data_IF_702934113478
#
_entry.id   IF_702934113478
#
_cell.length_a   1.000
_cell.length_b   1.000
_cell.length_c   1.000
_cell.angle_alpha   90.00
_cell.angle_beta   90.00
_cell.angle_gamma   90.00
#
_symmetry.space_group_name_H-M   'P 1'
#
loop_
_entity.id
_entity.type
_entity.pdbx_description
1 polymer ?
#
# COMPACT_ATOMS: atom_id res chain seq x y z
N UNK A 1 51.90 -25.71 6.97
CA UNK A 1 52.31 -25.15 5.87
C UNK A 1 51.31 -25.94 4.70
N UNK A 2 50.44 -25.01 3.59
CA UNK A 2 50.19 -23.65 4.04
C UNK A 2 48.64 -23.63 3.54
N UNK A 3 47.75 -23.33 4.16
CA UNK A 3 46.09 -23.03 3.16
C UNK A 3 46.04 -22.35 2.38
N UNK A 4 45.71 -23.02 1.27
CA UNK A 4 45.21 -22.30 0.25
C UNK A 4 43.52 -21.46 0.30
N UNK A 5 43.99 -20.20 1.03
CA UNK A 5 43.20 -18.95 1.35
C UNK A 5 42.44 -18.48 -0.38
N UNK A 6 41.98 -19.33 -1.23
CA UNK A 6 41.61 -18.76 -2.37
C UNK A 6 40.77 -17.48 -2.40
N UNK A 7 41.35 -16.29 -2.48
CA UNK A 7 40.49 -14.62 -2.10
C UNK A 7 39.78 -14.86 -3.77
N UNK A 8 38.47 -15.11 -3.26
CA UNK A 8 37.65 -14.90 -4.35
C UNK A 8 37.48 -13.40 -4.88
N UNK A 9 37.79 -12.89 -6.07
CA UNK A 9 37.83 -11.30 -6.04
C UNK A 9 36.45 -10.70 -6.05
N UNK A 10 36.45 -9.49 -5.12
CA UNK A 10 34.95 -9.09 -5.25
C UNK A 10 34.80 -8.55 -6.52
N UNK A 11 33.01 -8.60 -6.72
CA UNK A 11 32.45 -8.36 -8.40
C UNK A 11 33.23 -6.71 -8.25
N UNK A 12 33.60 -6.66 -9.68
CA UNK A 12 34.04 -5.09 -10.14
C UNK A 12 32.44 -4.45 -10.02
N UNK A 13 31.94 -3.59 -8.77
CA UNK A 13 30.77 -2.78 -8.88
C UNK A 13 31.36 -1.43 -9.64
N UNK A 14 30.05 -1.53 -10.71
CA UNK A 14 30.53 -0.66 -12.00
C UNK A 14 30.20 0.40 -11.14
N UNK A 15 31.56 1.28 -11.23
CA UNK A 15 31.55 2.85 -10.92
C UNK A 15 30.30 3.64 -12.40
N UNK A 16 29.25 4.10 -11.24
CA UNK A 16 28.27 4.63 -12.24
C UNK A 16 29.17 6.35 -12.04
N UNK A 17 29.31 6.69 -13.05
CA UNK A 17 29.72 7.97 -13.22
C UNK A 17 28.65 9.07 -12.88
N UNK A 18 29.21 9.82 -12.19
CA UNK A 18 28.44 10.66 -11.27
C UNK A 18 28.12 11.82 -12.50
N UNK A 19 26.22 12.10 -12.36
CA UNK A 19 26.21 12.99 -13.79
C UNK A 19 26.75 14.76 -13.40
N UNK A 20 27.99 15.18 -14.49
CA UNK A 20 28.11 16.44 -14.05
C UNK A 20 27.05 17.01 -15.59
N UNK A 21 25.94 17.26 -14.90
CA UNK A 21 25.26 18.48 -15.77
C UNK A 21 24.02 18.74 -15.32
N UNK A 22 24.11 20.08 -14.38
CA UNK A 22 23.17 21.12 -14.64
C UNK A 22 21.10 20.59 -14.96
N UNK A 23 21.08 20.13 -13.43
CA UNK A 23 19.54 20.48 -12.74
C UNK A 23 19.24 21.86 -12.62
N UNK A 24 18.33 22.09 -14.34
CA UNK A 24 17.90 23.42 -13.98
C UNK A 24 16.56 23.06 -14.48
N UNK A 25 16.10 22.49 -12.50
CA UNK A 25 14.42 22.31 -13.30
C UNK A 25 13.92 23.90 -12.83
N UNK A 26 13.93 24.51 -14.06
CA UNK A 26 13.33 25.94 -13.89
C UNK A 26 11.49 25.87 -12.58
N UNK A 27 12.48 26.26 -11.30
CA UNK A 27 11.49 26.54 -10.13
C UNK A 27 10.50 27.50 -10.84
N UNK A 28 9.54 27.44 -12.13
CA UNK A 28 8.58 28.76 -12.38
C UNK A 28 7.52 29.01 -11.33
N UNK A 29 7.73 29.89 -10.61
CA UNK A 29 6.38 29.70 -9.61
C UNK A 29 5.12 29.59 -10.08
N UNK A 30 5.05 28.53 -9.97
CA UNK A 30 3.08 28.29 -10.20
C UNK A 30 2.18 29.93 -9.36
N UNK A 31 1.91 30.70 -10.68
CA UNK A 31 0.54 31.78 -10.28
C UNK A 31 -0.44 30.72 -9.65
N UNK A 32 -0.55 30.54 -8.32
CA UNK A 32 -1.62 30.24 -7.64
C UNK A 32 -2.65 31.11 -7.62
N UNK A 33 -3.38 31.37 -8.59
CA UNK A 33 -4.38 32.77 -8.42
C UNK A 33 -5.97 32.19 -8.12
N UNK A 34 -6.16 30.64 -8.07
CA UNK A 34 -7.02 30.10 -7.58
C UNK A 34 -7.00 28.56 -6.91
N UNK A 35 -8.18 28.18 -6.74
CA UNK A 35 -8.36 26.57 -6.06
C UNK A 35 -7.69 25.93 -7.40
N UNK A 36 -6.78 24.65 -7.22
CA UNK A 36 -6.25 24.02 -7.91
C UNK A 36 -7.39 22.63 -8.26
N UNK A 37 -7.71 22.89 -9.81
CA UNK A 37 -9.34 21.89 -10.31
C UNK A 37 -8.59 20.67 -10.24
N UNK A 38 -7.48 20.21 -9.45
CA UNK A 38 -6.81 18.85 -9.42
C UNK A 38 -7.20 18.46 -8.05
N UNK A 39 -7.28 19.32 -7.02
CA UNK A 39 -7.69 19.15 -5.61
C UNK A 39 -9.01 18.78 -5.43
N UNK A 40 -9.67 17.46 -5.08
CA UNK A 40 -11.36 16.80 -4.68
C UNK A 40 -11.35 17.66 -4.10
N UNK A 41 -12.22 18.31 -4.03
CA UNK A 41 -13.91 18.84 -3.01
C UNK A 41 -13.96 18.25 -1.43
N UNK A 42 -13.40 18.60 -0.55
CA UNK A 42 -13.14 18.07 0.84
C UNK A 42 -13.82 16.79 1.58
N UNK A 43 -15.25 17.64 1.01
CA UNK A 43 -16.49 16.91 1.69
C UNK A 43 -16.35 15.56 0.72
N UNK A 44 -15.56 15.16 -0.71
CA UNK A 44 -15.69 13.99 -1.41
C UNK A 44 -14.81 12.92 -0.88
N UNK A 45 -13.98 13.55 -0.08
CA UNK A 45 -13.28 12.37 0.59
C UNK A 45 -13.63 11.32 1.63
N UNK A 46 -13.53 10.68 1.41
CA UNK A 46 -13.85 9.30 1.94
C UNK A 46 -12.42 8.54 2.64
N UNK A 47 -12.51 8.46 3.96
CA UNK A 47 -11.19 7.18 4.37
C UNK A 47 -11.32 5.86 4.28
N UNK A 48 -10.05 5.43 3.79
CA UNK A 48 -9.54 3.87 3.18
C UNK A 48 -9.75 3.30 4.52
N UNK A 49 -10.52 2.17 4.36
CA UNK A 49 -10.80 1.13 5.81
C UNK A 49 -10.37 0.40 6.53
N UNK A 50 -8.82 0.39 5.54
CA UNK A 50 -7.19 -0.39 5.01
C UNK A 50 -6.75 -0.45 6.52
N UNK A 51 -6.31 -1.26 6.78
CA UNK A 51 -5.76 -1.78 8.77
C UNK A 51 -4.55 -2.33 7.91
N UNK A 52 -3.70 -2.23 6.88
CA UNK A 52 -2.63 -2.75 6.35
C UNK A 52 -1.94 -4.21 6.40
N UNK A 53 -3.55 -4.71 7.05
CA UNK A 53 -3.26 -6.83 6.62
C UNK A 53 -4.18 -6.46 5.27
N UNK A 54 -3.02 -7.22 4.54
CA UNK A 54 -3.68 -7.54 3.49
C UNK A 54 -3.27 -9.11 2.73
N UNK A 55 -4.47 -9.91 3.61
CA UNK A 55 -4.51 -11.49 3.53
C UNK A 55 -6.43 -11.70 3.25
N UNK A 56 -6.21 -12.58 1.94
CA UNK A 56 -7.79 -12.83 1.73
C UNK A 56 -8.00 -14.08 2.27
N UNK A 57 -9.20 -14.08 3.06
CA UNK A 57 -9.77 -15.23 4.09
C UNK A 57 -10.30 -16.56 2.45
N UNK A 58 -9.73 -17.54 2.41
CA UNK A 58 -10.59 -18.45 1.34
C UNK A 58 -11.37 -18.95 1.68
N UNK A 59 -12.29 -19.00 2.52
CA UNK A 59 -13.30 -19.65 3.22
C UNK A 59 -14.45 -18.35 2.15
N UNK A 60 -14.23 -17.24 2.98
CA UNK A 60 -15.24 -16.36 2.88
C UNK A 60 -14.69 -14.88 1.34
N UNK A 61 -14.01 -14.50 0.67
CA UNK A 61 -13.17 -13.48 -0.13
C UNK A 61 -13.26 -12.89 0.73
N UNK A 62 -12.93 -12.64 1.65
CA UNK A 62 -13.07 -11.07 2.40
C UNK A 62 -11.34 -11.27 2.93
N UNK A 63 -10.70 -10.02 2.73
CA UNK A 63 -9.63 -9.68 3.75
C UNK A 63 -9.72 -9.59 4.76
N UNK A 64 -8.95 -10.38 5.55
CA UNK A 64 -9.03 -10.48 7.24
C UNK A 64 -8.77 -9.31 7.64
N UNK A 65 -7.90 -8.56 7.32
CA UNK A 65 -8.14 -7.04 7.65
C UNK A 65 -9.06 -6.15 8.06
N UNK A 66 -9.60 -5.24 6.23
CA UNK A 66 -10.49 -4.18 6.14
C UNK A 66 -12.07 -5.57 5.97
N UNK A 67 -11.72 -6.54 5.93
CA UNK A 67 -13.36 -6.90 5.25
C UNK A 67 -13.72 -6.68 4.33
N UNK A 68 -13.21 -5.92 3.15
CA UNK A 68 -13.55 -5.81 2.11
C UNK A 68 -13.25 -6.95 1.18
N UNK A 69 -13.99 -7.17 0.04
CA UNK A 69 -13.42 -8.16 -1.24
C UNK A 69 -12.39 -7.83 -1.91
N UNK A 70 -11.83 -8.29 -3.08
CA UNK A 70 -10.30 -8.14 -3.68
C UNK A 70 -10.66 -7.20 -5.03
N UNK A 71 -12.16 -6.92 -5.28
CA UNK A 71 -12.52 -6.09 -6.73
C UNK A 71 -13.49 -4.60 -5.65
N UNK A 72 -13.23 -4.81 -4.13
CA UNK A 72 -13.67 -3.55 -3.77
C UNK A 72 -12.19 -2.99 -3.33
N UNK A 73 -11.41 -3.47 -3.21
CA UNK A 73 -10.04 -3.27 -2.62
C UNK A 73 -9.28 -2.79 -4.23
N UNK A 74 -9.40 -3.62 -5.15
CA UNK A 74 -8.86 -2.56 -6.93
C UNK A 74 -9.13 -2.12 -7.39
N UNK A 75 -10.55 -1.29 -6.84
CA UNK A 75 -11.51 -0.31 -7.82
C UNK A 75 -11.64 0.78 -6.61
N UNK A 76 -10.95 0.75 -5.34
CA UNK A 76 -10.86 1.49 -4.56
C UNK A 76 -10.82 3.43 -5.02
N UNK A 77 -10.04 3.14 -5.78
CA UNK A 77 -9.34 4.56 -5.98
C UNK A 77 -10.07 5.10 -7.30
N UNK A 78 -10.83 4.16 -7.99
CA UNK A 78 -11.55 4.41 -8.73
C UNK A 78 -12.78 5.02 -8.62
N UNK A 79 -13.47 4.34 -7.01
CA UNK A 79 -14.99 4.51 -6.95
C UNK A 79 -15.43 6.20 -6.60
N UNK A 80 -16.46 6.40 -7.05
CA UNK A 80 -16.96 7.53 -6.44
C UNK A 80 -17.27 7.78 -4.56
N UNK A 81 -17.60 8.98 -4.28
CA UNK A 81 -17.65 9.01 -2.69
C UNK A 81 -19.06 7.79 -2.38
N UNK A 82 -19.84 8.11 -3.02
CA UNK A 82 -20.83 7.58 -2.56
C UNK A 82 -21.30 5.74 -2.70
N UNK A 83 -20.27 5.47 -3.73
CA UNK A 83 -19.70 3.93 -3.51
C UNK A 83 -19.29 3.10 -2.90
N UNK A 84 -17.79 4.61 -2.49
CA UNK A 84 -17.16 4.23 -1.25
C UNK A 84 -17.90 3.82 0.11
N UNK A 85 -18.63 5.21 0.48
CA UNK A 85 -19.74 5.41 1.53
C UNK A 85 -20.48 4.04 1.70
N UNK A 86 -21.30 3.30 0.66
CA UNK A 86 -21.66 2.19 0.61
C UNK A 86 -20.98 1.23 0.81
N UNK A 87 -19.97 1.09 0.42
CA UNK A 87 -18.78 -0.08 0.87
C UNK A 87 -18.11 -0.13 2.31
N UNK A 88 -18.52 1.09 3.11
CA UNK A 88 -18.04 1.18 3.98
C UNK A 88 -19.55 0.95 4.99
N UNK A 89 -20.45 1.32 4.31
CA UNK A 89 -21.79 0.41 5.37
C UNK A 89 -21.74 -0.52 5.81
N UNK A 90 -21.64 -1.23 4.49
CA UNK A 90 -21.19 -2.93 4.87
C UNK A 90 -20.61 -3.88 5.81
N UNK A 91 -19.19 -2.84 5.92
CA UNK A 91 -18.02 -3.36 6.39
C UNK A 91 -18.55 -3.79 8.25
N UNK A 92 -18.87 -3.07 8.64
CA UNK A 92 -19.58 -3.63 10.13
C UNK A 92 -20.18 -4.42 10.49
N UNK A 93 -20.91 -5.17 9.74
CA UNK A 93 -21.65 -6.48 9.45
C UNK A 93 -20.78 -7.92 9.24
N UNK A 94 -19.96 -7.53 8.21
CA UNK A 94 -19.33 -8.14 7.73
C UNK A 94 -17.71 -8.33 8.85
N UNK A 95 -17.75 -7.70 9.90
CA UNK A 95 -16.70 -7.76 10.89
C UNK A 95 -17.05 -8.32 11.72
N UNK A 96 -18.99 -8.08 12.44
CA UNK A 96 -19.65 -8.67 12.98
C UNK A 96 -19.64 -10.57 12.91
N UNK A 97 -19.68 -10.63 11.55
CA UNK A 97 -19.41 -11.88 11.24
C UNK A 97 -18.25 -12.74 11.37
N UNK A 98 -16.95 -12.17 11.33
CA UNK A 98 -15.61 -12.53 11.13
C UNK A 98 -15.26 -13.20 12.29
N UNK A 99 -15.65 -11.55 13.63
CA UNK A 99 -15.35 -11.55 14.77
C UNK A 99 -15.92 -12.86 15.93
N UNK A 100 -16.97 -13.65 15.28
CA UNK A 100 -17.37 -15.31 15.73
C UNK A 100 -16.94 -16.04 15.32
N UNK A 101 -15.92 -15.57 14.59
CA UNK A 101 -15.36 -16.82 13.68
C UNK A 101 -13.81 -17.23 14.23
N UNK A 102 -13.17 -15.79 14.57
CA UNK A 102 -12.24 -16.02 15.00
C UNK A 102 -11.31 -16.19 15.94
N UNK A 103 -10.28 -17.13 16.22
CA UNK A 103 -8.86 -17.34 16.85
C UNK A 103 -7.85 -17.00 16.11
N UNK A 104 -7.35 -15.92 15.33
CA UNK A 104 -6.09 -15.81 14.51
C UNK A 104 -4.92 -15.65 15.56
N UNK A 105 -4.17 -16.89 15.63
CA UNK A 105 -2.68 -17.13 15.80
C UNK A 105 -1.91 -16.09 14.88
N UNK A 106 -1.11 -15.60 15.25
CA UNK A 106 -0.40 -14.48 14.22
C UNK A 106 0.63 -15.51 13.76
N UNK A 107 1.03 -15.47 12.58
CA UNK A 107 1.92 -16.10 12.13
C UNK A 107 3.09 -15.15 11.60
N UNK A 108 4.15 -15.39 13.31
CA UNK A 108 5.53 -15.67 13.20
C UNK A 108 5.82 -16.87 14.45
N UNK A 109 5.75 -17.57 13.69
CA UNK A 109 6.95 -19.15 14.53
C UNK A 109 8.00 -18.03 15.00
N UNK A 110 8.70 -18.65 16.24
CA UNK A 110 9.82 -18.55 16.87
C UNK A 110 10.97 -19.72 15.84
N UNK A 111 11.82 -18.75 15.51
CA UNK A 111 12.99 -19.64 15.10
C UNK A 111 13.87 -20.55 15.69
N UNK A 112 13.80 -21.82 15.79
CA UNK A 112 14.68 -22.46 16.48
C UNK A 112 15.67 -22.57 15.69
#
# INVERSE_FOLDING_TARGET
MGKGDTIRPPPLYLTFPQPTGADTVTDSPIPSTGPDPRVPDPDDYVASPCTRVCRIDARNGLCAGCQRTLEEITLWGGMTPDQRRAVLATLPERRKARRTMVRWRHGSQPGT
#
